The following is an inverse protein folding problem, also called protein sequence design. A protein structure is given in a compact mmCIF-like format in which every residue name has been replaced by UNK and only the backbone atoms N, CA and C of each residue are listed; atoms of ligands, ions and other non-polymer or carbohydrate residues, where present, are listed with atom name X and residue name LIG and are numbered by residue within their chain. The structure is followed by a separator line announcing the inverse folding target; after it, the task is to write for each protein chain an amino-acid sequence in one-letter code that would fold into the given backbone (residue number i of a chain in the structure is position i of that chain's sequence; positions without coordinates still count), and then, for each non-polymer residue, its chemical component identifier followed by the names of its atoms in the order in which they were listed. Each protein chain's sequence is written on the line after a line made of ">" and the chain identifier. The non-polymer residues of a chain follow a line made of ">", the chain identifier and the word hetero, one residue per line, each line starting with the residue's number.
data_IF_657111595947
#
_entry.id   IF_657111595947
#
_cell.length_a   1.000
_cell.length_b   1.000
_cell.length_c   1.000
_cell.angle_alpha   90.00
_cell.angle_beta   90.00
_cell.angle_gamma   90.00
#
_symmetry.space_group_name_H-M   'P 1'
#
loop_
_entity.id
_entity.type
_entity.pdbx_description
1 polymer ?
#
# COMPACT_ATOMS: atom_id res chain seq x y z
N UNK A 1 4.34 22.99 13.52
CA UNK A 1 5.59 21.66 12.81
C UNK A 1 4.73 21.78 10.94
N UNK A 2 6.30 21.54 10.87
CA UNK A 2 5.71 21.53 9.42
C UNK A 2 5.67 19.75 9.24
N UNK A 3 4.38 19.71 7.96
CA UNK A 3 3.80 18.50 7.72
C UNK A 3 4.59 17.46 6.54
N UNK A 4 5.86 17.95 7.00
CA UNK A 4 7.01 17.62 6.00
C UNK A 4 7.85 15.91 6.64
N UNK A 5 8.41 15.00 5.79
CA UNK A 5 8.79 14.26 6.77
C UNK A 5 10.04 14.22 5.63
N UNK A 6 11.42 13.13 6.31
CA UNK A 6 12.26 13.28 5.77
C UNK A 6 12.51 12.94 4.68
N UNK A 7 11.57 11.93 4.17
CA UNK A 7 11.72 11.32 2.62
C UNK A 7 10.86 12.35 1.78
N UNK A 8 10.20 13.22 2.17
CA UNK A 8 9.89 14.34 1.16
C UNK A 8 10.74 15.16 0.95
N UNK A 9 11.61 15.31 1.69
CA UNK A 9 12.77 16.16 1.46
C UNK A 9 14.12 15.73 1.15
N UNK A 10 14.05 14.58 0.48
CA UNK A 10 15.42 13.67 0.39
C UNK A 10 15.12 12.88 -1.09
N UNK A 11 14.43 12.41 -1.29
CA UNK A 11 13.51 11.44 -2.46
C UNK A 11 12.95 12.32 -3.52
N UNK A 12 13.57 11.61 -5.16
CA UNK A 12 13.18 12.36 -5.93
C UNK A 12 11.85 12.38 -6.24
N UNK A 13 11.20 13.41 -6.20
CA UNK A 13 9.93 14.40 -6.79
C UNK A 13 9.78 14.71 -8.59
N UNK A 14 10.90 14.58 -9.09
CA UNK A 14 10.47 14.93 -10.69
C UNK A 14 10.11 14.30 -10.99
N UNK A 15 9.89 12.76 -10.86
CA UNK A 15 9.64 11.22 -11.53
C UNK A 15 8.13 11.40 -11.83
N UNK A 16 7.74 11.29 -13.12
CA UNK A 16 6.61 11.62 -13.79
C UNK A 16 5.59 10.10 -13.67
N UNK A 17 4.38 10.67 -13.24
CA UNK A 17 3.15 9.87 -13.47
C UNK A 17 2.81 9.55 -14.06
N UNK A 18 1.42 9.48 -14.51
CA UNK A 18 0.55 9.38 -15.91
C UNK A 18 0.41 10.94 -16.56
N UNK A 19 0.50 10.80 -17.72
CA UNK A 19 0.24 11.90 -18.63
C UNK A 19 1.54 12.82 -18.49
N UNK A 20 2.76 12.26 -17.87
CA UNK A 20 3.73 12.89 -17.63
C UNK A 20 3.57 14.43 -16.31
N UNK A 21 2.54 13.73 -15.49
CA UNK A 21 1.80 14.32 -14.24
C UNK A 21 3.19 14.36 -12.85
N UNK A 22 3.64 15.29 -12.41
CA UNK A 22 4.41 15.74 -11.25
C UNK A 22 3.41 15.56 -9.71
N UNK A 23 3.19 14.69 -8.99
CA UNK A 23 3.21 14.59 -7.64
C UNK A 23 4.05 15.26 -6.59
N UNK A 24 3.08 16.44 -6.57
CA UNK A 24 3.88 17.08 -5.22
C UNK A 24 4.54 16.13 -3.89
N UNK A 25 5.46 16.62 -3.05
CA UNK A 25 5.09 16.26 -1.68
C UNK A 25 4.13 16.92 -0.84
N UNK A 26 3.38 18.19 -1.25
CA UNK A 26 2.71 18.33 -0.41
C UNK A 26 1.31 17.60 -0.89
N UNK A 27 0.71 17.39 -1.72
CA UNK A 27 0.35 16.18 -2.50
C UNK A 27 0.23 15.09 -1.53
N UNK A 28 1.11 14.63 -1.19
CA UNK A 28 1.02 13.53 -0.57
C UNK A 28 1.31 13.12 1.00
N UNK A 29 1.66 15.08 1.68
CA UNK A 29 1.55 15.32 2.92
C UNK A 29 0.21 15.43 3.49
N UNK A 30 -0.73 16.04 2.49
CA UNK A 30 -2.21 16.02 2.61
C UNK A 30 -2.82 14.87 2.98
N UNK A 31 -2.30 13.44 1.75
CA UNK A 31 -2.55 12.08 2.56
C UNK A 31 -2.37 11.79 4.15
N UNK A 32 -1.09 11.76 4.03
CA UNK A 32 -0.29 11.17 5.34
C UNK A 32 -1.02 12.05 6.80
N UNK A 33 -1.20 13.16 6.15
CA UNK A 33 -1.77 14.00 7.52
C UNK A 33 -3.09 14.05 7.38
N UNK A 34 -3.61 14.49 6.67
CA UNK A 34 -5.47 13.84 6.77
C UNK A 34 -5.80 13.64 8.22
N UNK A 35 -6.74 14.54 8.24
CA UNK A 35 -7.08 14.58 9.85
C UNK A 35 -9.12 14.47 9.91
N UNK A 36 -9.73 14.07 8.88
CA UNK A 36 -10.87 13.21 8.51
C UNK A 36 -11.00 13.04 7.33
N UNK A 37 -11.71 11.68 7.10
CA UNK A 37 -12.08 11.02 6.12
C UNK A 37 -12.11 11.23 4.65
N UNK A 38 -12.81 13.05 4.56
CA UNK A 38 -12.98 13.66 3.80
C UNK A 38 -11.48 14.01 2.73
N UNK A 39 -10.73 14.53 3.77
CA UNK A 39 -9.46 15.22 3.53
C UNK A 39 -8.47 13.85 3.03
N UNK A 40 -8.54 13.26 3.29
CA UNK A 40 -7.86 11.51 3.15
C UNK A 40 -8.20 11.12 1.45
N UNK A 41 -9.60 11.08 1.47
CA UNK A 41 -9.73 10.42 0.02
C UNK A 41 -9.68 11.53 -0.92
N UNK A 42 -9.99 12.61 -0.54
CA UNK A 42 -9.86 13.85 -1.74
C UNK A 42 -7.90 14.01 -1.95
N UNK A 43 -7.27 13.65 -1.31
CA UNK A 43 -6.11 13.52 -1.67
C UNK A 43 -5.48 12.57 -1.89
N UNK A 44 -6.10 11.52 -1.58
CA UNK A 44 -5.68 9.68 -2.12
C UNK A 44 -6.34 9.58 -4.00
N UNK A 45 -7.12 10.33 -4.18
CA UNK A 45 -8.01 10.48 -5.96
C UNK A 45 -6.42 11.31 -6.61
N UNK A 46 -6.06 12.39 -5.75
CA UNK A 46 -5.24 13.42 -6.37
C UNK A 46 -3.84 12.34 -6.51
N UNK A 47 -3.14 11.94 -5.53
CA UNK A 47 -2.04 11.11 -5.39
C UNK A 47 -2.32 9.57 -6.32
N UNK A 48 -3.30 9.20 -6.14
CA UNK A 48 -3.72 7.63 -7.37
C UNK A 48 -3.51 8.02 -8.39
N UNK A 49 -4.43 8.82 -8.77
CA UNK A 49 -4.36 9.81 -9.84
C UNK A 49 -3.61 9.51 -11.37
N UNK A 50 -2.13 10.22 -10.39
CA UNK A 50 -1.18 10.28 -11.28
C UNK A 50 -0.02 8.60 -10.97
N UNK A 51 0.02 8.32 -9.46
CA UNK A 51 0.52 7.22 -9.67
C UNK A 51 0.26 6.28 -10.07
N UNK A 52 -1.12 5.70 -10.72
CA UNK A 52 -1.49 4.88 -11.37
C UNK A 52 -2.99 4.74 -12.26
N UNK A 53 -3.42 3.65 -13.66
CA UNK A 53 -4.49 4.28 -13.68
C UNK A 53 -4.92 2.63 -14.48
N UNK A 54 -5.65 2.30 -14.09
CA UNK A 54 -6.16 0.79 -14.90
C UNK A 54 -5.42 -0.20 -14.86
N UNK A 55 -4.91 -0.34 -13.26
CA UNK A 55 -3.96 -1.88 -13.24
C UNK A 55 -2.44 -1.61 -13.50
N UNK A 56 -1.89 -0.15 -13.93
CA UNK A 56 -0.86 -0.13 -14.58
C UNK A 56 -0.08 1.28 -13.59
N UNK A 57 1.37 1.42 -12.96
CA UNK A 57 1.87 2.29 -12.25
C UNK A 57 3.25 3.07 -12.93
N UNK A 58 3.25 4.10 -13.25
CA UNK A 58 4.36 4.93 -13.30
C UNK A 58 5.27 5.20 -12.91
N UNK A 59 6.36 5.90 -12.67
CA UNK A 59 7.40 6.41 -11.80
C UNK A 59 7.50 6.65 -10.80
N UNK A 60 6.66 7.61 -10.61
CA UNK A 60 6.15 8.48 -9.33
C UNK A 60 6.12 7.41 -8.50
N UNK A 61 5.76 6.53 -8.82
CA UNK A 61 4.95 5.35 -7.70
C UNK A 61 5.61 4.67 -6.80
N UNK A 62 7.27 4.92 -6.69
CA UNK A 62 8.17 4.28 -6.12
C UNK A 62 8.81 5.49 -5.23
N UNK A 63 8.42 6.64 -5.64
CA UNK A 63 8.85 7.60 -4.22
C UNK A 63 7.85 7.97 -3.74
N UNK A 64 6.14 7.75 -4.14
CA UNK A 64 5.06 7.74 -3.04
C UNK A 64 5.42 6.65 -2.23
N UNK A 65 5.24 5.17 -3.03
CA UNK A 65 5.70 3.73 -1.99
C UNK A 65 6.87 4.28 -0.50
N UNK A 66 8.11 4.50 -0.97
CA UNK A 66 8.95 5.16 -0.21
C UNK A 66 8.24 5.79 1.18
N UNK A 67 7.82 6.99 0.75
CA UNK A 67 6.99 8.13 1.43
C UNK A 67 6.24 7.31 2.39
N UNK A 68 5.30 7.05 1.63
CA UNK A 68 4.14 6.73 2.42
C UNK A 68 4.74 5.00 3.22
N UNK A 69 5.56 3.97 2.95
CA UNK A 69 5.57 3.19 3.89
C UNK A 69 6.81 3.85 4.92
N UNK A 70 7.41 4.69 5.15
CA UNK A 70 7.92 5.51 6.32
C UNK A 70 7.34 6.46 7.34
N UNK A 71 6.20 6.70 6.85
CA UNK A 71 5.49 7.31 7.05
C UNK A 71 3.98 6.38 8.06
N UNK A 72 3.63 5.26 7.43
CA UNK A 72 2.34 4.17 8.13
C UNK A 72 2.57 3.87 9.47
N UNK A 73 3.64 4.28 10.30
CA UNK A 73 3.36 4.07 11.86
C UNK A 73 2.66 5.63 12.34
N UNK A 74 3.01 6.74 11.70
CA UNK A 74 2.82 8.17 12.31
C UNK A 74 1.58 8.61 11.57
N UNK A 75 0.65 7.89 11.05
CA UNK A 75 -0.24 8.11 10.55
C UNK A 75 -1.59 8.05 11.17
N UNK A 76 -2.18 8.65 11.29
CA UNK A 76 -4.01 9.14 12.00
C UNK A 76 -4.46 7.40 10.83
N UNK A 77 -5.22 6.49 12.30
CA UNK A 77 -6.28 5.96 11.88
C UNK A 77 -7.03 6.13 10.09
N UNK A 78 -7.39 7.43 9.99
CA UNK A 78 -8.22 8.19 8.82
C UNK A 78 -7.27 8.44 7.87
N UNK A 79 -5.75 8.79 7.62
CA UNK A 79 -5.17 8.20 6.84
C UNK A 79 -4.68 7.17 6.36
N UNK A 80 -4.63 6.43 7.54
CA UNK A 80 -3.60 5.09 7.46
C UNK A 80 -4.84 4.37 6.32
N UNK A 81 -6.01 4.07 6.73
CA UNK A 81 -6.72 3.40 5.41
C UNK A 81 -6.61 3.94 4.02
N UNK A 82 -6.38 4.94 3.78
CA UNK A 82 -5.98 5.37 2.51
C UNK A 82 -4.93 5.06 2.07
N UNK A 83 -3.88 5.36 2.55
CA UNK A 83 -2.48 5.55 2.57
C UNK A 83 -2.27 3.52 2.76
N UNK A 84 -2.79 3.04 2.90
CA UNK A 84 -3.00 1.50 2.89
C UNK A 84 -3.95 0.67 1.54
N UNK A 85 -4.59 0.94 0.88
CA UNK A 85 -5.28 1.38 -0.27
C UNK A 85 -4.09 1.68 -1.45
N UNK A 86 -3.72 3.05 -1.10
CA UNK A 86 -2.69 3.00 -2.08
C UNK A 86 -1.60 1.85 -2.62
N UNK A 87 -1.05 1.67 -1.07
CA UNK A 87 0.04 0.32 -1.18
C UNK A 87 -0.67 -1.01 -1.98
N UNK A 88 -1.98 -1.35 -1.68
CA UNK A 88 -2.56 -2.77 -2.30
C UNK A 88 -3.01 -2.28 -3.50
N UNK A 89 -3.33 -1.24 -4.14
CA UNK A 89 -2.85 -0.59 -5.25
C UNK A 89 -1.85 -0.85 -5.99
N UNK A 90 -0.60 -0.58 -5.75
CA UNK A 90 0.63 -0.65 -6.11
C UNK A 90 1.00 -1.83 -6.04
N UNK A 91 1.00 -2.51 -5.14
CA UNK A 91 1.36 -4.19 -4.90
C UNK A 91 0.44 -4.97 -6.23
N UNK A 92 -0.85 -4.46 -6.57
CA UNK A 92 -1.67 -5.54 -7.48
C UNK A 92 -1.43 -4.48 -8.46
N UNK A 93 -0.49 -3.71 -8.79
CA UNK A 93 -0.40 -3.28 -9.90
C UNK A 93 1.11 -3.65 -11.23
N UNK A 94 0.82 -3.40 -12.88
CA UNK A 94 1.66 -4.22 -13.37
C UNK A 94 2.40 -2.63 -13.85
N UNK A 95 3.58 -2.78 -14.30
CA UNK A 95 4.83 -1.71 -14.65
C UNK A 95 4.37 -0.73 -15.89
N UNK A 96 4.30 0.61 -16.25
CA UNK A 96 3.51 0.89 -17.40
C UNK A 96 4.99 0.49 -18.71
N UNK A 97 4.60 0.27 -19.81
CA UNK A 97 5.20 -0.50 -20.83
C UNK A 97 6.50 0.50 -20.85
N UNK A 98 6.59 2.01 -20.83
CA UNK A 98 7.57 2.45 -21.15
C UNK A 98 9.18 2.19 -19.68
N UNK A 99 8.36 1.96 -18.66
CA UNK A 99 9.26 1.90 -17.00
C UNK A 99 9.02 0.09 -16.67
N UNK A 100 9.37 -0.26 -17.46
CA UNK A 100 8.74 -1.71 -17.45
C UNK A 100 9.53 -2.62 -15.76
N UNK A 101 10.58 -1.78 -14.89
CA UNK A 101 10.96 -2.23 -13.74
C UNK A 101 10.36 -1.68 -12.39
N UNK A 102 9.83 -0.71 -12.98
CA UNK A 102 8.74 0.37 -11.32
C UNK A 102 7.81 -0.46 -10.27
N UNK A 103 7.58 -1.74 -11.12
CA UNK A 103 6.46 -2.70 -10.46
C UNK A 103 7.15 -3.25 -9.30
N UNK A 104 8.31 -4.05 -10.06
CA UNK A 104 9.03 -4.89 -9.35
C UNK A 104 10.28 -3.67 -8.41
N UNK A 105 10.52 -2.88 -8.78
CA UNK A 105 10.91 -1.98 -7.64
C UNK A 105 10.14 -1.44 -6.71
N UNK A 106 8.83 -0.85 -6.35
CA UNK A 106 7.83 -0.79 -5.73
C UNK A 106 7.62 -2.40 -4.80
N UNK A 107 7.44 -2.94 -5.24
CA UNK A 107 7.42 -4.26 -4.82
C UNK A 107 8.30 -4.77 -3.79
N UNK A 108 9.72 -4.69 -3.95
CA UNK A 108 10.83 -4.97 -3.45
C UNK A 108 10.72 -4.24 -2.06
N UNK A 109 10.56 -2.91 -2.11
CA UNK A 109 10.27 -1.63 -1.16
C UNK A 109 9.23 -2.33 0.11
N UNK A 110 7.97 -2.78 -0.21
CA UNK A 110 6.84 -3.15 -0.04
C UNK A 110 7.12 -4.38 0.38
N UNK A 111 7.63 -5.65 0.22
CA UNK A 111 8.56 -6.31 0.59
C UNK A 111 9.29 -6.34 1.72
N UNK A 112 10.66 -5.34 2.02
CA UNK A 112 10.96 -4.74 2.72
C UNK A 112 10.55 -4.69 4.04
N UNK A 113 8.81 -3.65 3.67
CA UNK A 113 7.93 -3.95 4.95
C UNK A 113 7.21 -4.69 5.05
N UNK A 114 7.02 -5.99 5.21
CA UNK A 114 6.43 -7.14 5.31
C UNK A 114 6.47 -7.41 6.89
N UNK A 115 6.90 -6.63 7.68
CA UNK A 115 7.06 -7.21 9.14
C UNK A 115 5.52 -6.13 9.62
N UNK A 116 5.41 -4.79 8.93
CA UNK A 116 4.81 -3.80 9.21
C UNK A 116 3.36 -4.59 9.24
N UNK A 117 3.06 -5.26 7.76
CA UNK A 117 1.75 -5.56 7.54
C UNK A 117 1.43 -6.79 8.06
N UNK A 118 2.31 -7.78 8.92
CA UNK A 118 2.23 -8.91 9.67
C UNK A 118 1.41 -8.39 10.93
N UNK A 119 2.66 -7.46 11.20
CA UNK A 119 1.82 -7.07 12.73
C UNK A 119 0.25 -6.00 12.29
N UNK A 120 0.19 -5.29 11.54
CA UNK A 120 -1.05 -4.90 11.57
C UNK A 120 -1.98 -5.71 11.39
N UNK A 121 -1.88 -6.79 10.68
CA UNK A 121 -3.30 -7.77 10.23
C UNK A 121 -3.32 -8.40 11.51
N UNK A 122 -1.93 -8.67 12.47
CA UNK A 122 -2.48 -8.91 14.14
C UNK A 122 -2.92 -8.06 15.05
N UNK A 123 -2.61 -6.67 14.95
CA UNK A 123 -2.55 -5.75 16.02
C UNK A 123 -3.77 -4.43 16.08
N UNK A 124 -3.62 -4.18 14.38
CA UNK A 124 -4.34 -2.95 13.92
C UNK A 124 -5.63 -3.20 14.17
N UNK A 125 -6.50 -2.25 13.87
CA UNK A 125 -7.84 -2.30 13.58
C UNK A 125 -8.40 -2.84 12.98
N UNK A 126 -9.52 -4.02 13.37
CA UNK A 126 -10.28 -4.94 12.56
C UNK A 126 -10.72 -4.61 11.40
N UNK A 127 -11.15 -3.16 10.95
CA UNK A 127 -11.31 -3.06 10.21
C UNK A 127 -10.55 -2.97 8.41
N UNK A 128 -8.76 -2.94 9.16
CA UNK A 128 -7.80 -2.51 8.26
C UNK A 128 -7.74 -4.15 7.58
N UNK A 129 -8.24 -5.09 8.23
CA UNK A 129 -7.69 -6.34 8.19
C UNK A 129 -7.55 -6.92 6.43
N UNK A 130 -8.91 -6.88 5.91
CA UNK A 130 -8.51 -7.01 4.17
C UNK A 130 -7.25 -6.24 3.69
N UNK A 131 -7.26 -5.18 4.09
CA UNK A 131 -6.26 -4.28 2.93
C UNK A 131 -4.58 -5.11 3.72
N UNK A 132 -4.47 -5.64 4.50
CA UNK A 132 -3.28 -6.52 5.12
C UNK A 132 -3.42 -7.55 4.52
N UNK A 133 -4.45 -8.36 4.38
CA UNK A 133 -4.55 -9.39 3.73
C UNK A 133 -4.12 -9.14 2.15
N UNK A 134 -4.77 -8.47 1.48
CA UNK A 134 -4.32 -8.10 -0.01
C UNK A 134 -2.82 -7.99 -0.47
N UNK A 135 -2.36 -6.92 0.23
CA UNK A 135 -0.95 -6.79 0.42
C UNK A 135 -0.18 -7.88 0.53
N UNK A 136 -0.44 -8.85 1.87
CA UNK A 136 0.60 -10.06 1.87
C UNK A 136 -0.20 -11.06 1.01
N UNK A 137 -1.34 -11.07 0.72
CA UNK A 137 -1.46 -11.98 -0.44
C UNK A 137 -0.47 -11.90 -2.09
N UNK A 138 -0.69 -10.89 -2.39
CA UNK A 138 -0.11 -10.38 -3.98
C UNK A 138 1.54 -10.52 -3.54
N UNK A 139 2.02 -9.92 -2.24
CA UNK A 139 3.39 -10.45 -1.98
C UNK A 139 3.64 -11.84 -1.94
N UNK A 140 2.98 -12.60 -1.17
CA UNK A 140 3.13 -14.04 -1.41
C UNK A 140 3.18 -15.03 -2.64
N UNK A 141 2.33 -14.02 -3.63
CA UNK A 141 1.91 -14.76 -4.48
C UNK A 141 3.83 -14.77 -5.59
N UNK A 142 3.82 -12.86 -5.15
CA UNK A 142 4.64 -12.44 -6.39
C UNK A 142 6.12 -13.18 -6.09
N UNK A 143 6.61 -13.24 -4.76
CA UNK A 143 7.68 -14.44 -4.18
C UNK A 143 7.51 -14.83 -2.95
N UNK A 144 7.73 -16.85 -3.88
CA UNK A 144 8.00 -17.80 -3.18
C UNK A 144 8.09 -17.77 -1.49
N UNK A 145 9.32 -17.49 -1.82
CA UNK A 145 10.00 -17.28 0.02
C UNK A 145 9.10 -16.80 0.77
N UNK A 146 8.11 -16.04 0.39
CA UNK A 146 7.43 -15.12 1.30
C UNK A 146 6.12 -16.09 1.25
N UNK A 147 5.83 -16.66 0.41
CA UNK A 147 4.14 -17.53 0.77
C UNK A 147 3.52 -18.11 1.54
N UNK A 148 4.31 -19.08 1.97
CA UNK A 148 4.32 -19.53 2.99
C UNK A 148 3.93 -18.83 4.65
N UNK A 149 4.96 -18.04 4.55
CA UNK A 149 4.86 -16.81 5.41
C UNK A 149 3.69 -16.01 5.59
N UNK A 150 3.29 -15.23 4.72
CA UNK A 150 1.87 -14.68 4.34
C UNK A 150 0.35 -16.06 4.35
N UNK A 151 0.54 -16.75 3.75
CA UNK A 151 0.01 -18.10 4.27
C UNK A 151 -0.99 -18.24 6.27
N UNK A 152 0.54 -18.31 6.52
CA UNK A 152 0.48 -18.61 8.20
C UNK A 152 -0.07 -17.55 8.95
N UNK A 153 0.30 -16.00 8.28
CA UNK A 153 -0.15 -14.60 8.67
C UNK A 153 -1.66 -14.65 8.79
N UNK A 154 -1.65 -14.99 7.51
CA UNK A 154 -3.55 -14.77 6.83
C UNK A 154 -4.33 -15.65 7.79
N UNK A 155 -3.66 -16.69 7.98
CA UNK A 155 -4.68 -17.69 8.29
C UNK A 155 -4.96 -17.78 10.25
N UNK A 156 -3.76 -17.13 10.76
CA UNK A 156 -3.50 -15.93 11.89
C UNK A 156 -4.78 -15.58 12.25
N UNK A 157 -5.09 -14.32 11.21
CA UNK A 157 -6.02 -13.16 11.19
C UNK A 157 -7.48 -13.60 11.39
N UNK A 158 -8.05 -15.30 11.21
CA UNK A 158 -9.16 -15.64 11.37
C UNK A 158 -9.41 -15.72 12.84
N UNK A 159 -8.41 -15.82 13.66
CA UNK A 159 -8.76 -15.63 15.08
C UNK A 159 -9.26 -14.13 15.62
N UNK A 160 -9.23 -13.48 14.72
CA UNK A 160 -9.70 -12.59 14.96
C UNK A 160 -11.50 -12.17 15.02
N UNK A 161 -11.84 -11.47 15.59
CA UNK A 161 -13.58 -10.75 15.25
C UNK A 161 -13.67 -10.16 14.14
N UNK A 162 -13.47 -10.69 12.86
CA UNK A 162 -13.57 -10.36 11.70
C UNK A 162 -14.74 -10.34 11.34
N UNK A 163 -15.54 -9.32 10.20
CA UNK A 163 -16.44 -9.15 9.45
C UNK A 163 -17.01 -10.43 9.07
N UNK A 164 -18.01 -11.22 8.88
CA UNK A 164 -18.39 -12.60 7.67
C UNK A 164 -17.85 -12.28 6.66
N UNK A 165 -17.84 -11.01 5.68
CA UNK A 165 -17.79 -10.80 4.58
C UNK A 165 -16.29 -10.86 4.75
N UNK A 166 -15.20 -10.35 5.24
CA UNK A 166 -14.21 -10.32 5.25
C UNK A 166 -13.29 -11.49 5.75
N UNK A 167 -13.96 -12.58 5.92
CA UNK A 167 -13.33 -14.17 6.71
C UNK A 167 -13.53 -14.70 5.02
N UNK A 168 -14.89 -14.96 3.70
CA UNK A 168 -14.59 -15.29 3.05
C UNK A 168 -13.54 -15.03 2.01
N UNK A 169 -13.20 -13.64 1.76
CA UNK A 169 -12.20 -12.99 1.14
C UNK A 169 -10.77 -13.84 1.48
N UNK A 170 -10.75 -13.89 3.03
CA UNK A 170 -9.40 -14.22 4.05
C UNK A 170 -9.17 -15.82 2.90
N UNK A 171 -10.41 -16.37 3.00
CA UNK A 171 -10.25 -17.85 2.96
C UNK A 171 -9.96 -18.12 1.62
N UNK A 172 -10.57 -17.32 0.35
CA UNK A 172 -10.22 -17.58 -0.86
C UNK A 172 -8.69 -17.01 -0.89
N UNK A 173 -8.04 -15.66 -0.43
CA UNK A 173 -6.62 -15.46 -0.61
C UNK A 173 -5.72 -17.25 -0.06
N UNK A 174 -6.10 -17.83 1.08
CA UNK A 174 -5.52 -18.40 1.66
C UNK A 174 -5.27 -19.72 0.73
N UNK A 175 -6.66 -20.28 -0.14
CA UNK A 175 -7.01 -20.87 -1.47
C UNK A 175 -6.11 -20.95 -2.72
N UNK A 176 -5.89 -19.39 -3.22
CA UNK A 176 -5.33 -19.11 -4.01
C UNK A 176 -3.97 -19.25 -4.10
N UNK A 177 -3.30 -18.95 -2.67
CA UNK A 177 -1.56 -19.07 -2.23
C UNK A 177 -1.26 -20.52 -1.79
N UNK A 178 -2.15 -21.39 -1.51
CA UNK A 178 -2.06 -22.64 -1.42
C UNK A 178 -1.85 -24.29 -2.45
N UNK A 179 -2.03 -23.38 -3.41
CA UNK A 179 -2.14 -24.12 -4.75
C UNK A 179 -1.11 -23.89 -5.46
#
# INVERSE_FOLDING_TARGET
>A
MSNETWEMTTLDWTRKGDHDEIVSPADLAELIFAKNKQQARDALLIVAGAVGQNGVIYPCALTIVKTVLAALPNCSLVAKSDCLHLIAQITASESAPDSPDIAKECLIEIRQATWYFIYGLQFDDVELACLYVDILGCLGEKFEDLRATAVKYIKLALTRNLPHYDIEMIENTIAGLSN
#
